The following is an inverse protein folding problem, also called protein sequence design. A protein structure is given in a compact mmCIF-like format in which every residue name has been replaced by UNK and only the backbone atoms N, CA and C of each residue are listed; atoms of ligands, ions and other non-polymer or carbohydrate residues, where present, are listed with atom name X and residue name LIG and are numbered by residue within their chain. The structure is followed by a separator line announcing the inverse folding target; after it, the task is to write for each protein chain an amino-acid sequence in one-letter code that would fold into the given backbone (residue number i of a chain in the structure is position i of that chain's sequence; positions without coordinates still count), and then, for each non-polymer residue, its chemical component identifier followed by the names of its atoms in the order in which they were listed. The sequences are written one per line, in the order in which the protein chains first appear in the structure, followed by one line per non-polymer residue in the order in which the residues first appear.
data_IF_855650823821
#
_entry.id   IF_855650823821
#
_cell.length_a   1.000
_cell.length_b   1.000
_cell.length_c   1.000
_cell.angle_alpha   90.00
_cell.angle_beta   90.00
_cell.angle_gamma   90.00
#
_symmetry.space_group_name_H-M   'P 1'
#
loop_
_entity.id
_entity.type
_entity.pdbx_description
1 polymer ?
#
# COMPACT_ATOMS: atom_id res chain seq x y z
N UNK A 1 16.32 -3.00 9.05
CA UNK A 1 15.75 -1.98 10.42
C UNK A 1 14.26 -2.60 10.33
N UNK A 2 14.25 -2.80 11.73
CA UNK A 2 12.91 -3.05 11.81
C UNK A 2 11.63 -2.02 11.77
N UNK A 3 10.82 -1.61 11.25
CA UNK A 3 9.89 -0.19 11.60
C UNK A 3 9.76 0.09 12.66
N UNK A 4 9.28 1.54 13.24
CA UNK A 4 9.06 1.85 14.31
C UNK A 4 7.87 1.10 15.19
N UNK A 5 8.01 0.45 16.05
CA UNK A 5 6.97 -0.07 16.62
C UNK A 5 6.62 0.98 18.09
N UNK A 6 5.32 1.82 17.47
CA UNK A 6 4.50 2.39 18.79
C UNK A 6 3.70 1.53 19.33
N UNK A 7 4.08 0.43 20.27
CA UNK A 7 3.12 0.07 21.12
C UNK A 7 1.90 -1.32 19.96
N UNK A 8 2.72 -2.38 20.86
CA UNK A 8 1.84 -3.71 20.22
C UNK A 8 1.30 -3.83 18.98
N UNK A 9 1.48 -2.94 18.09
CA UNK A 9 0.96 -1.99 17.21
C UNK A 9 -0.03 -3.03 15.96
N UNK A 10 -1.01 -2.47 15.19
CA UNK A 10 -1.52 -3.51 14.66
C UNK A 10 -0.74 -3.44 13.44
N UNK A 11 -0.24 -3.30 12.17
CA UNK A 11 0.39 -2.45 11.30
C UNK A 11 -0.16 -2.14 9.90
N UNK A 12 0.30 -1.07 9.49
CA UNK A 12 -0.88 -0.29 8.41
C UNK A 12 0.57 -0.96 6.81
N UNK A 13 -0.14 -1.67 6.39
CA UNK A 13 0.80 -2.05 5.17
C UNK A 13 0.28 -1.06 3.69
N UNK A 14 1.00 -1.05 2.74
CA UNK A 14 0.75 0.93 1.78
C UNK A 14 1.06 -0.29 0.39
N UNK A 15 0.31 0.33 -0.54
CA UNK A 15 0.39 0.25 -2.23
C UNK A 15 1.35 1.14 -2.85
N UNK A 16 1.71 1.90 -1.88
CA UNK A 16 2.37 3.45 -2.92
C UNK A 16 3.10 3.43 -3.58
N UNK A 17 4.47 2.35 -3.49
CA UNK A 17 4.87 2.17 -4.46
C UNK A 17 4.69 1.59 -5.69
N UNK A 18 3.65 0.51 -5.68
CA UNK A 18 2.74 -0.56 -6.66
C UNK A 18 2.04 0.67 -7.37
N UNK A 19 1.57 1.41 -6.74
CA UNK A 19 0.45 2.58 -7.39
C UNK A 19 1.24 3.26 -8.25
N UNK A 20 2.66 3.79 -7.71
CA UNK A 20 3.18 4.62 -8.22
C UNK A 20 3.85 4.60 -9.44
N UNK A 21 4.49 3.07 -9.53
CA UNK A 21 4.97 2.45 -10.84
C UNK A 21 3.96 1.67 -11.49
N UNK A 22 2.64 2.25 -11.39
CA UNK A 22 1.65 1.59 -11.98
C UNK A 22 1.36 3.17 -13.01
N UNK A 23 1.43 4.43 -12.32
CA UNK A 23 1.22 5.54 -12.78
C UNK A 23 2.33 6.14 -13.61
N UNK A 24 3.42 5.43 -13.73
CA UNK A 24 4.75 6.08 -13.86
C UNK A 24 5.15 7.52 -13.42
N UNK A 25 4.90 7.15 -11.82
CA UNK A 25 5.04 8.11 -11.43
C UNK A 25 6.54 8.61 -10.64
N UNK A 26 7.46 9.45 -10.29
CA UNK A 26 8.37 9.40 -9.62
C UNK A 26 8.16 9.98 -8.03
N UNK A 27 8.65 9.42 -7.35
CA UNK A 27 8.82 9.96 -5.90
C UNK A 27 8.83 11.79 -5.81
N UNK A 28 9.41 12.47 -6.44
CA UNK A 28 9.55 13.84 -6.38
C UNK A 28 8.43 14.15 -7.07
N UNK A 29 7.62 13.73 -7.87
CA UNK A 29 6.24 14.37 -8.61
C UNK A 29 5.18 13.72 -8.19
N UNK A 30 5.39 12.57 -6.77
CA UNK A 30 4.18 12.32 -5.89
C UNK A 30 4.03 13.18 -4.58
N UNK A 31 5.33 13.71 -4.26
CA UNK A 31 5.22 14.45 -3.39
C UNK A 31 4.73 15.95 -3.44
N UNK A 32 4.65 15.97 -5.03
CA UNK A 32 4.72 17.77 -5.44
C UNK A 32 3.20 17.24 -5.43
N UNK A 33 2.41 16.67 -5.73
CA UNK A 33 1.09 16.35 -5.77
C UNK A 33 0.22 16.25 -4.45
N UNK A 34 1.01 16.20 -3.49
CA UNK A 34 0.73 15.24 -2.02
C UNK A 34 1.28 16.78 -0.50
N UNK A 35 2.19 17.39 -1.68
CA UNK A 35 2.52 18.88 -0.88
C UNK A 35 3.38 18.49 0.46
N UNK A 36 4.56 17.56 -0.04
CA UNK A 36 5.45 17.02 1.31
C UNK A 36 6.81 17.14 1.03
N UNK A 37 7.42 16.33 1.48
CA UNK A 37 9.00 16.79 0.77
C UNK A 37 9.07 15.13 0.46
N UNK A 38 10.31 14.99 -0.93
CA UNK A 38 10.15 13.61 -1.32
C UNK A 38 11.00 12.37 -0.57
N UNK A 39 11.35 13.03 0.39
CA UNK A 39 11.80 11.95 1.31
C UNK A 39 10.36 11.21 2.46
N UNK A 40 9.30 12.41 2.44
CA UNK A 40 8.49 11.43 3.17
C UNK A 40 7.70 10.32 2.11
N UNK A 41 8.45 10.84 1.20
CA UNK A 41 7.32 9.30 0.03
C UNK A 41 8.05 8.35 0.24
N UNK A 42 9.66 8.45 0.08
CA UNK A 42 10.76 7.06 0.28
C UNK A 42 10.06 6.28 2.06
N UNK A 43 9.61 7.11 2.89
CA UNK A 43 9.32 6.65 4.15
C UNK A 43 8.15 5.87 4.58
N UNK A 44 7.21 6.48 3.80
CA UNK A 44 5.66 6.42 3.64
C UNK A 44 6.19 4.70 2.46
N UNK A 45 6.59 4.92 1.83
CA UNK A 45 6.52 3.49 0.60
C UNK A 45 7.49 2.36 1.94
N UNK A 46 8.30 2.95 2.90
CA UNK A 46 8.83 1.56 3.71
C UNK A 46 8.53 1.54 4.75
N UNK A 47 7.05 2.04 5.34
CA UNK A 47 6.84 1.91 6.17
C UNK A 47 7.32 2.44 7.81
N UNK A 48 8.16 3.28 7.56
CA UNK A 48 9.06 3.71 8.39
C UNK A 48 8.11 4.73 9.78
N UNK A 49 6.74 5.20 9.06
CA UNK A 49 5.89 6.32 9.78
C UNK A 49 4.45 5.34 9.52
N UNK A 50 3.33 6.52 10.03
CA UNK A 50 2.41 6.31 9.62
C UNK A 50 1.51 7.82 8.77
N UNK A 51 1.24 7.81 7.44
CA UNK A 51 0.43 9.28 7.51
C UNK A 51 -0.42 9.59 8.54
N UNK A 52 -0.49 10.54 8.22
CA UNK A 52 -1.56 11.62 8.88
C UNK A 52 -3.05 11.48 7.68
N UNK A 53 -4.13 11.49 8.66
CA UNK A 53 -5.35 10.86 8.10
C UNK A 53 -5.43 11.78 6.48
N UNK A 54 -5.31 13.39 6.60
CA UNK A 54 -5.24 14.47 5.86
C UNK A 54 -3.70 14.08 4.28
N UNK A 55 -2.79 13.39 5.22
CA UNK A 55 -1.98 12.88 3.97
C UNK A 55 -2.37 11.49 3.26
N UNK A 56 -2.88 10.47 3.97
CA UNK A 56 -3.23 9.47 3.46
C UNK A 56 -4.38 10.04 2.45
N UNK A 57 -5.34 11.16 2.87
CA UNK A 57 -6.65 11.53 1.45
C UNK A 57 -6.17 11.82 0.53
N UNK A 58 -4.54 12.70 0.66
CA UNK A 58 -4.63 13.32 -0.57
C UNK A 58 -3.84 12.19 -1.28
N UNK A 59 -3.35 11.40 -0.73
CA UNK A 59 -2.83 10.17 -1.46
C UNK A 59 -3.54 9.00 -1.95
N UNK A 60 -5.16 8.94 -1.22
CA UNK A 60 -6.12 8.28 -2.30
C UNK A 60 -6.58 9.05 -3.34
N UNK A 61 -6.59 10.59 -3.30
CA UNK A 61 -7.20 11.60 -4.35
C UNK A 61 -6.15 11.65 -5.44
N UNK A 62 -4.74 11.50 -5.85
CA UNK A 62 -3.79 11.32 -6.43
C UNK A 62 -4.13 9.77 -7.30
N UNK A 63 -4.42 8.97 -6.24
CA UNK A 63 -4.73 7.74 -6.95
C UNK A 63 -6.25 7.50 -7.15
N UNK A 64 -7.14 8.44 -6.95
CA UNK A 64 -8.09 8.03 -7.57
C UNK A 64 -8.71 6.76 -7.43
N UNK A 65 -8.34 6.46 -5.92
CA UNK A 65 -8.89 5.14 -5.32
C UNK A 65 -8.84 5.33 -3.82
N UNK A 66 -10.00 4.11 -3.15
CA UNK A 66 -10.30 4.36 -1.52
C UNK A 66 -9.31 3.77 -0.48
N UNK A 67 -9.59 4.48 0.56
CA UNK A 67 -8.36 3.89 1.77
C UNK A 67 -7.84 2.45 1.61
N UNK A 68 -8.70 1.48 1.51
CA UNK A 68 -8.57 0.46 1.44
C UNK A 68 -7.59 -0.36 0.43
N UNK A 69 -7.59 0.43 -0.60
CA UNK A 69 -7.40 0.18 -1.79
C UNK A 69 -5.43 0.36 -1.80
N UNK A 70 -5.09 1.24 -1.17
CA UNK A 70 -3.92 2.26 -0.68
C UNK A 70 -3.29 1.73 0.44
N UNK A 71 -3.84 1.04 1.43
CA UNK A 71 -3.70 1.14 3.12
C UNK A 71 -4.56 -0.31 3.69
N UNK A 72 -3.89 -1.20 4.10
CA UNK A 72 -4.31 -2.58 4.87
C UNK A 72 -4.00 -2.42 6.10
N UNK A 73 -4.55 -3.20 6.78
CA UNK A 73 -3.99 -3.93 7.78
C UNK A 73 -3.69 -5.34 8.15
N UNK A 74 -3.53 -5.58 6.61
CA UNK A 74 -2.82 -7.13 6.41
C UNK A 74 -1.56 -6.58 5.65
N UNK A 75 -1.15 -7.75 5.05
CA UNK A 75 -0.02 -7.38 4.12
C UNK A 75 -0.60 -7.39 2.36
N UNK A 76 -0.23 -6.65 1.60
CA UNK A 76 -1.20 -6.83 0.23
C UNK A 76 -0.31 -8.17 -0.17
N UNK A 77 -1.21 -9.16 -1.42
CA UNK A 77 -0.89 -10.60 -1.51
C UNK A 77 -0.68 -9.60 -3.15
N UNK A 78 0.74 -10.02 -3.62
CA UNK A 78 1.27 -9.60 -5.27
C UNK A 78 0.14 -10.39 -5.90
N UNK A 79 -0.12 -9.34 -6.95
CA UNK A 79 -1.45 -9.75 -8.20
C UNK A 79 -1.51 -11.15 -8.54
N UNK A 80 0.49 -11.31 -9.46
CA UNK A 80 0.90 -12.79 -9.79
C UNK A 80 0.42 -13.95 -9.02
N UNK A 81 0.62 -14.08 -7.55
CA UNK A 81 -0.07 -14.72 -6.43
C UNK A 81 -1.07 -15.10 -6.68
N UNK A 82 -2.36 -13.88 -6.81
CA UNK A 82 -3.87 -14.45 -7.00
C UNK A 82 -4.13 -14.67 -8.02
N UNK A 83 -3.49 -14.50 -9.14
CA UNK A 83 -3.75 -14.73 -10.68
C UNK A 83 -3.51 -16.17 -10.92
N UNK A 84 -2.44 -16.82 -10.41
CA UNK A 84 -1.84 -17.97 -10.66
C UNK A 84 -1.58 -18.65 -9.63
N UNK A 85 -2.34 -18.66 -8.49
CA UNK A 85 -2.57 -19.36 -7.35
C UNK A 85 -3.20 -20.81 -8.08
N UNK A 86 -2.93 -22.25 -8.12
CA UNK A 86 -3.42 -23.31 -8.18
C UNK A 86 -4.88 -23.40 -7.91
N UNK A 87 -5.47 -23.37 -9.03
CA UNK A 87 -6.78 -24.12 -8.53
C UNK A 87 -6.74 -24.94 -7.77
N UNK A 88 -7.28 -25.08 -6.79
CA UNK A 88 -7.42 -25.98 -6.07
C UNK A 88 -8.50 -26.98 -6.69
N UNK A 89 -7.84 -28.01 -7.52
CA UNK A 89 -8.73 -29.19 -7.97
C UNK A 89 -9.72 -29.71 -6.90
N UNK A 90 -11.19 -29.76 -7.31
CA UNK A 90 -12.35 -29.92 -7.04
C UNK A 90 -12.23 -30.78 -5.66
N UNK A 91 -12.75 -30.49 -4.18
CA UNK A 91 -13.13 -31.01 -3.47
C UNK A 91 -14.65 -31.69 -3.91
N UNK A 92 -14.83 -32.59 -4.64
CA UNK A 92 -15.91 -33.81 -5.04
C UNK A 92 -17.01 -33.33 -3.36
N UNK A 93 -18.19 -32.35 -3.43
CA UNK A 93 -19.17 -32.40 -2.62
C UNK A 93 -20.21 -33.10 -3.19
N UNK A 94 -19.86 -34.57 -3.47
CA UNK A 94 -20.93 -35.79 -3.51
C UNK A 94 -20.53 -36.40 -1.97
N UNK A 95 -20.78 -36.64 -1.25
CA UNK A 95 -21.30 -37.19 0.15
C UNK A 95 -22.69 -36.67 1.27
#
# INVERSE_FOLDING_TARGET
MSPVRRGESRPIFNRIAVLRAERSLSRARLAELIEVNPQTVGALERGDHFPSLDLAMRICEVFGLPIEAVFSRTEFTPLSTELYRPRESGVNRDA
#
